data_IF_284433169397
#
_entry.id   IF_284433169397
#
_cell.length_a   1.000
_cell.length_b   1.000
_cell.length_c   1.000
_cell.angle_alpha   90.00
_cell.angle_beta   90.00
_cell.angle_gamma   90.00
#
_symmetry.space_group_name_H-M   'P 1'
#
loop_
_entity.id
_entity.type
_entity.pdbx_description
1 polymer ?
#
# COMPACT_ATOMS: atom_id res chain seq x y z
N UNK A 1 37.10 32.42 20.95
CA UNK A 1 36.01 32.54 21.74
C UNK A 1 34.80 32.58 21.12
N UNK A 2 33.82 32.00 20.52
CA UNK A 2 32.76 31.31 21.70
C UNK A 2 32.06 29.92 20.81
N UNK A 3 32.60 28.50 20.86
CA UNK A 3 31.96 27.21 20.56
C UNK A 3 30.77 27.72 21.71
N UNK A 4 29.44 26.84 21.41
CA UNK A 4 28.84 25.85 20.76
C UNK A 4 27.59 25.11 20.28
N UNK A 5 28.21 23.81 19.49
CA UNK A 5 26.96 23.09 19.51
C UNK A 5 25.59 23.11 18.90
N UNK A 6 24.97 22.59 17.64
CA UNK A 6 23.90 21.78 17.52
C UNK A 6 24.60 20.67 17.17
N UNK A 7 24.60 19.31 17.72
CA UNK A 7 24.99 17.95 16.50
C UNK A 7 23.46 17.81 15.85
N UNK A 8 23.27 17.86 14.63
CA UNK A 8 22.46 16.79 13.97
C UNK A 8 22.50 16.13 14.44
N UNK A 9 21.28 15.41 15.42
CA UNK A 9 20.99 13.65 15.75
C UNK A 9 20.65 13.54 14.16
N UNK A 10 21.21 12.66 13.82
CA UNK A 10 20.62 11.71 12.59
C UNK A 10 19.43 10.79 12.35
N UNK A 11 18.58 11.35 12.46
CA UNK A 11 16.95 10.52 12.55
C UNK A 11 17.42 9.21 11.86
N UNK A 12 17.64 8.48 12.47
CA UNK A 12 18.09 7.19 11.38
C UNK A 12 16.66 6.80 10.67
N UNK A 13 16.58 5.94 9.42
CA UNK A 13 15.67 5.14 9.26
C UNK A 13 14.69 4.25 10.34
N UNK A 14 13.18 4.97 10.06
CA UNK A 14 12.37 3.94 10.81
C UNK A 14 12.00 2.64 9.93
N UNK A 15 12.86 1.96 9.98
CA UNK A 15 12.80 0.55 9.68
C UNK A 15 11.94 0.01 11.16
N UNK A 16 10.46 0.01 10.67
CA UNK A 16 9.74 -0.73 11.37
C UNK A 16 10.24 -1.52 12.28
N UNK A 17 10.84 -1.50 12.98
CA UNK A 17 11.80 -2.21 14.14
C UNK A 17 10.88 -2.84 14.88
N UNK A 18 10.25 -3.93 14.50
CA UNK A 18 9.44 -5.08 15.19
C UNK A 18 10.28 -5.79 16.20
N UNK A 19 9.90 -5.43 17.26
CA UNK A 19 10.51 -6.15 18.25
C UNK A 19 10.34 -7.88 18.54
N UNK A 20 10.97 -8.73 18.50
CA UNK A 20 10.33 -10.17 18.47
C UNK A 20 10.98 -10.42 20.13
N UNK A 21 10.58 -11.22 20.77
CA UNK A 21 10.15 -11.95 21.75
C UNK A 21 10.88 -13.59 21.72
N UNK A 22 12.02 -13.77 22.73
CA UNK A 22 12.61 -15.26 22.47
C UNK A 22 11.55 -15.64 23.62
N UNK A 23 11.24 -17.01 22.74
CA UNK A 23 9.83 -17.83 23.04
C UNK A 23 10.57 -18.44 24.24
N UNK A 24 11.96 -19.42 23.76
CA UNK A 24 12.54 -20.19 25.01
C UNK A 24 13.23 -19.40 25.99
N UNK A 25 13.23 -18.62 26.33
CA UNK A 25 13.48 -17.58 27.17
C UNK A 25 12.50 -17.61 28.50
N UNK A 26 12.01 -18.19 28.66
CA UNK A 26 10.64 -18.57 30.01
C UNK A 26 10.14 -17.18 30.37
N UNK A 27 10.37 -15.55 29.65
CA UNK A 27 9.81 -14.66 30.20
C UNK A 27 9.53 -14.09 28.82
N UNK A 28 8.16 -14.00 28.72
CA UNK A 28 7.43 -13.59 27.54
C UNK A 28 7.45 -12.10 28.27
N UNK A 29 7.05 -10.85 27.80
CA UNK A 29 6.25 -9.42 28.17
C UNK A 29 4.59 -9.58 28.08
N UNK A 30 4.41 -9.26 28.83
CA UNK A 30 3.19 -8.93 29.40
C UNK A 30 2.09 -8.14 28.18
N UNK A 31 0.99 -8.85 27.47
CA UNK A 31 0.40 -8.24 26.23
C UNK A 31 -0.53 -7.17 26.92
N UNK A 32 -1.17 -7.42 27.85
CA UNK A 32 -2.54 -6.67 28.79
C UNK A 32 -2.18 -5.49 28.66
N UNK A 33 -0.19 -4.86 28.51
CA UNK A 33 -0.23 -3.73 28.47
C UNK A 33 0.24 -2.61 27.03
N UNK A 34 0.38 -4.45 25.84
CA UNK A 34 0.96 -3.75 24.98
C UNK A 34 -0.34 -2.68 24.47
N UNK A 35 0.21 -2.11 23.37
CA UNK A 35 -0.42 -0.60 22.60
C UNK A 35 -0.23 -1.17 21.15
N UNK A 36 -1.36 -1.72 20.57
CA UNK A 36 -1.53 -2.07 18.72
C UNK A 36 -0.91 -0.90 17.75
N UNK A 37 0.38 -1.42 17.24
CA UNK A 37 0.69 -0.72 16.69
C UNK A 37 -0.03 0.18 15.39
N UNK A 38 0.24 0.97 14.96
CA UNK A 38 -1.02 2.37 13.50
C UNK A 38 -0.69 2.11 12.61
N UNK A 39 -0.15 1.00 12.33
CA UNK A 39 0.10 0.19 11.09
C UNK A 39 -0.91 -0.95 11.15
N UNK A 40 -1.63 -1.70 10.02
CA UNK A 40 -2.30 -3.24 9.92
C UNK A 40 -1.18 -4.19 9.19
N UNK A 41 -0.97 -5.23 9.46
CA UNK A 41 -0.33 -6.03 8.62
C UNK A 41 -0.86 -6.68 7.31
N UNK A 42 -2.36 -6.57 7.69
CA UNK A 42 -3.32 -7.07 6.29
C UNK A 42 -3.54 -5.77 5.73
N UNK A 43 -2.97 -6.24 4.26
CA UNK A 43 -3.82 -5.34 3.44
C UNK A 43 -5.18 -5.34 3.02
N UNK A 44 -6.13 -4.90 3.34
CA UNK A 44 -8.04 -4.56 2.66
C UNK A 44 -8.23 -4.72 1.26
N UNK A 45 -8.40 -5.66 0.54
CA UNK A 45 -8.53 -5.81 -0.68
C UNK A 45 -9.73 -5.03 -1.00
N UNK A 46 -8.65 -3.63 -2.23
CA UNK A 46 -10.01 -2.78 -2.21
C UNK A 46 -10.82 -3.30 -3.38
N UNK A 47 -12.17 -3.27 -3.83
CA UNK A 47 -12.84 -3.81 -4.56
C UNK A 47 -14.15 -2.68 -4.80
N UNK A 48 -14.05 -1.36 -5.66
CA UNK A 48 -14.52 -0.62 -5.64
C UNK A 48 -16.10 -1.03 -6.33
N UNK A 49 -17.10 -0.55 -6.21
CA UNK A 49 -18.49 -1.17 -6.50
C UNK A 49 -18.87 0.40 -7.45
N UNK A 50 -18.63 1.34 -7.25
CA UNK A 50 -19.51 2.61 -8.14
C UNK A 50 -18.22 3.13 -8.71
N UNK A 51 -18.39 3.79 -10.43
CA UNK A 51 -17.51 4.55 -11.03
C UNK A 51 -17.54 5.79 -10.60
N UNK A 52 -16.35 6.35 -9.77
CA UNK A 52 -16.02 7.31 -9.02
C UNK A 52 -15.55 7.48 -8.28
N UNK A 53 -15.62 6.18 -7.50
CA UNK A 53 -14.60 5.85 -6.22
C UNK A 53 -13.45 5.91 -6.16
N UNK A 54 -12.83 6.64 -5.29
CA UNK A 54 -11.21 7.05 -5.75
C UNK A 54 -10.62 6.91 -4.15
N UNK A 55 -9.33 6.46 -4.35
CA UNK A 55 -8.50 6.81 -3.29
C UNK A 55 -7.32 7.64 -3.21
N UNK A 56 -6.50 8.31 -2.77
CA UNK A 56 -5.11 8.73 -2.38
C UNK A 56 -4.70 8.19 -1.53
N UNK A 57 -3.16 7.45 -2.20
CA UNK A 57 -2.34 6.71 -1.72
C UNK A 57 -0.64 7.07 -1.85
N UNK A 58 0.14 6.26 -1.64
CA UNK A 58 1.65 6.00 -1.80
C UNK A 58 1.37 4.71 -2.30
N UNK A 59 2.11 4.28 -3.30
CA UNK A 59 2.32 3.06 -4.24
C UNK A 59 3.24 2.55 -3.40
N UNK A 60 3.18 1.15 -2.89
CA UNK A 60 4.23 0.19 -2.13
C UNK A 60 4.76 -0.47 -2.78
N UNK A 61 3.88 -1.50 -3.98
CA UNK A 61 5.10 -2.27 -4.51
C UNK A 61 4.10 -3.19 -5.43
N UNK A 62 4.36 -3.99 -6.31
CA UNK A 62 3.76 -4.92 -7.00
C UNK A 62 4.03 -6.30 -6.53
N UNK A 63 3.55 -7.66 -6.23
CA UNK A 63 3.72 -8.82 -6.02
C UNK A 63 2.57 -9.74 -5.82
N UNK A 64 2.67 -10.76 -6.10
CA UNK A 64 2.07 -12.30 -6.35
C UNK A 64 1.36 -12.05 -4.77
N UNK A 65 0.27 -12.41 -4.85
CA UNK A 65 -0.31 -12.96 -3.70
C UNK A 65 -1.44 -14.39 -3.82
N UNK A 66 -1.54 -15.70 -3.20
CA UNK A 66 -2.51 -16.34 -3.60
C UNK A 66 -3.25 -15.72 -2.64
N UNK A 67 -4.56 -16.17 -3.76
CA UNK A 67 -6.02 -15.92 -3.71
C UNK A 67 -6.75 -17.15 -4.22
N UNK A 68 -8.31 -17.14 -3.28
CA UNK A 68 -9.11 -18.31 -3.67
C UNK A 68 -9.40 -17.99 -5.35
N UNK A 69 -9.21 -18.85 -6.19
CA UNK A 69 -10.18 -19.00 -7.46
C UNK A 69 -11.39 -19.11 -7.25
N UNK A 70 -11.58 -18.98 -8.94
CA UNK A 70 -13.07 -19.42 -8.66
C UNK A 70 -13.45 -20.81 -8.02
N UNK A 71 -15.04 -20.77 -8.04
CA UNK A 71 -15.42 -22.33 -7.28
C UNK A 71 -14.78 -23.36 -8.32
N UNK A 72 -14.10 -24.45 -7.53
CA UNK A 72 -13.33 -25.65 -8.04
C UNK A 72 -12.22 -25.63 -8.65
N UNK A 73 -11.17 -24.14 -9.25
CA UNK A 73 -10.54 -23.91 -9.10
C UNK A 73 -9.43 -24.12 -8.31
N UNK A 74 -9.24 -24.15 -6.85
CA UNK A 74 -8.25 -24.03 -6.08
C UNK A 74 -7.92 -22.67 -5.47
N UNK A 75 -6.25 -22.71 -5.25
CA UNK A 75 -5.63 -21.52 -5.28
C UNK A 75 -4.68 -21.00 -6.38
N UNK A 76 -5.24 -19.94 -6.48
CA UNK A 76 -4.12 -18.98 -8.00
C UNK A 76 -3.40 -17.85 -7.14
N UNK A 77 -2.17 -17.92 -7.98
CA UNK A 77 -1.40 -16.58 -7.75
C UNK A 77 -1.96 -15.35 -9.09
N UNK A 78 -2.44 -14.52 -8.16
CA UNK A 78 -2.68 -13.28 -8.68
C UNK A 78 -1.40 -12.04 -8.22
N UNK A 79 -1.33 -11.13 -9.00
CA UNK A 79 -0.13 -9.91 -9.36
C UNK A 79 -0.94 -8.98 -8.53
N UNK A 80 -0.55 -8.11 -7.48
CA UNK A 80 -1.53 -7.63 -7.12
C UNK A 80 -0.85 -6.52 -6.98
N UNK A 81 -1.23 -5.03 -6.97
CA UNK A 81 -0.53 -3.86 -6.27
C UNK A 81 -0.73 -3.59 -4.99
N UNK A 82 0.32 -3.00 -4.39
CA UNK A 82 -0.26 -2.71 -3.06
C UNK A 82 0.26 -0.95 -2.59
N UNK A 83 -0.70 -0.71 -1.85
CA UNK A 83 -0.15 0.95 -1.45
C UNK A 83 -0.72 0.97 0.08
N UNK A 84 -0.44 2.56 0.25
CA UNK A 84 -0.47 2.71 1.88
C UNK A 84 -1.76 4.29 1.73
N UNK A 85 -2.29 4.09 2.58
CA UNK A 85 -3.70 5.25 2.76
C UNK A 85 -3.49 5.90 4.38
N UNK A 86 -2.42 6.75 4.36
CA UNK A 86 -2.47 7.71 5.75
C UNK A 86 -3.96 8.38 5.62
N UNK A 87 -4.99 7.67 6.63
CA UNK A 87 -6.04 8.18 6.75
C UNK A 87 -5.79 8.51 8.86
N UNK A 88 -6.28 9.90 9.02
CA UNK A 88 -5.85 10.41 10.30
C UNK A 88 -4.88 9.80 11.22
N UNK A 89 -3.81 9.38 10.73
CA UNK A 89 -2.35 9.16 11.75
C UNK A 89 -2.54 7.47 11.44
N UNK A 90 -3.19 6.77 11.41
CA UNK A 90 -3.14 5.24 10.76
C UNK A 90 -2.62 5.17 9.29
N UNK A 91 -1.91 4.12 9.10
CA UNK A 91 -1.55 3.27 7.93
C UNK A 91 -1.84 2.32 7.70
N UNK A 92 -3.18 2.52 6.46
CA UNK A 92 -3.62 1.23 6.01
C UNK A 92 -2.89 0.95 5.53
N UNK A 93 -2.57 -0.37 4.89
CA UNK A 93 -2.05 -1.04 3.25
C UNK A 93 -3.59 -1.69 2.61
N UNK A 94 -3.58 -1.83 1.21
CA UNK A 94 -4.21 -1.79 0.32
C UNK A 94 -3.93 -2.69 -0.72
N UNK A 95 -4.60 -3.74 -0.90
CA UNK A 95 -4.23 -4.12 -2.31
C UNK A 95 -5.38 -4.32 -3.34
N UNK A 96 -5.06 -4.12 -4.68
CA UNK A 96 -6.18 -4.66 -5.76
C UNK A 96 -5.38 -5.40 -6.94
N UNK A 97 -5.91 -6.53 -7.29
CA UNK A 97 -5.35 -7.32 -8.64
C UNK A 97 -5.76 -6.39 -9.34
N UNK A 98 -6.09 -6.16 -10.13
CA UNK A 98 -7.27 -5.39 -11.32
C UNK A 98 -5.45 -5.52 -12.24
N UNK A 99 -5.93 -6.50 -13.43
CA UNK A 99 -4.72 -6.46 -14.73
C UNK A 99 -4.31 -5.32 -15.11
N UNK A 100 -5.00 -4.12 -15.11
CA UNK A 100 -5.38 -3.20 -15.95
C UNK A 100 -4.02 -1.96 -14.94
N UNK A 101 -4.99 -1.91 -14.08
CA UNK A 101 -4.10 -1.00 -12.91
C UNK A 101 -2.82 -1.59 -12.52
N UNK A 102 -2.32 -2.64 -12.44
CA UNK A 102 -1.55 -3.05 -12.43
C UNK A 102 -0.30 -2.96 -13.08
N UNK A 103 -1.25 -3.56 -14.70
CA UNK A 103 -0.38 -3.39 -15.69
C UNK A 103 0.23 -1.56 -16.58
N UNK A 104 -0.61 -0.78 -15.86
CA UNK A 104 -0.35 0.93 -16.13
C UNK A 104 0.98 1.05 -14.84
N UNK A 105 0.69 0.39 -13.66
CA UNK A 105 1.94 1.11 -12.80
C UNK A 105 3.20 0.41 -13.06
N UNK A 106 3.17 -1.06 -13.68
CA UNK A 106 4.19 -1.55 -13.94
C UNK A 106 4.95 -0.69 -15.77
N UNK A 107 4.05 -0.57 -16.37
CA UNK A 107 4.35 0.31 -17.61
C UNK A 107 4.82 1.70 -17.79
N UNK A 108 4.31 2.27 -16.88
CA UNK A 108 4.77 3.58 -16.60
C UNK A 108 5.95 3.73 -15.55
N UNK A 109 6.28 2.69 -14.77
CA UNK A 109 8.37 2.42 -13.58
C UNK A 109 7.54 3.37 -12.44
N UNK A 110 6.13 3.01 -12.01
CA UNK A 110 5.67 3.88 -10.82
C UNK A 110 6.64 3.55 -9.77
N UNK A 111 7.53 4.65 -8.91
CA UNK A 111 8.26 4.43 -7.92
C UNK A 111 7.51 4.12 -6.58
N UNK A 112 8.12 2.89 -5.65
CA UNK A 112 7.78 3.26 -3.94
C UNK A 112 7.73 4.59 -3.66
N UNK A 113 6.98 4.78 -2.91
CA UNK A 113 6.38 6.14 -2.04
C UNK A 113 5.45 6.76 -3.26
N UNK A 114 5.69 6.93 -4.28
CA UNK A 114 4.83 7.59 -5.20
C UNK A 114 3.52 8.04 -4.83
N UNK A 115 3.27 9.75 -4.39
CA UNK A 115 1.65 9.99 -4.12
C UNK A 115 0.83 10.17 -5.27
N UNK A 116 -0.28 9.17 -5.50
CA UNK A 116 -1.16 8.34 -6.43
C UNK A 116 -2.90 9.06 -5.95
N UNK A 117 -3.57 9.50 -6.86
CA UNK A 117 -4.87 9.84 -6.86
C UNK A 117 -5.40 8.75 -7.91
N UNK A 118 -5.88 6.96 -7.72
CA UNK A 118 -6.51 6.33 -8.16
C UNK A 118 -7.86 6.27 -8.14
N UNK A 119 -8.71 6.29 -9.28
CA UNK A 119 -9.90 6.59 -9.62
C UNK A 119 -10.29 5.84 -10.25
N UNK A 120 -11.50 4.90 -9.62
CA UNK A 120 -12.52 3.59 -10.68
C UNK A 120 -13.03 4.21 -11.59
N UNK A 121 -13.23 4.24 -12.61
CA UNK A 121 -14.16 4.95 -13.83
C UNK A 121 -15.08 3.93 -14.57
N UNK A 122 -15.46 2.57 -13.55
CA UNK A 122 -16.51 1.78 -14.30
C UNK A 122 -15.87 0.86 -15.08
N UNK A 123 -16.53 -0.65 -15.14
CA UNK A 123 -16.32 -1.18 -16.43
C UNK A 123 -16.79 -0.61 -17.99
N UNK A 124 -15.46 -1.31 -18.60
CA UNK A 124 -15.61 -0.46 -20.03
C UNK A 124 -15.87 -2.08 -21.01
N UNK A 125 -17.06 -2.38 -21.63
CA UNK A 125 -16.99 -3.39 -22.71
C UNK A 125 -15.85 -3.09 -23.91
N UNK A 126 -15.40 -4.22 -24.29
CA UNK A 126 -14.39 -4.24 -25.82
C UNK A 126 -15.45 -4.01 -26.99
N UNK A 127 -15.49 -3.12 -27.54
CA UNK A 127 -16.03 -3.40 -28.79
C UNK A 127 -16.27 -4.85 -29.84
N UNK A 128 -15.05 -5.14 -29.12
CA UNK A 128 -14.92 -6.43 -30.15
C UNK A 128 -15.64 -8.39 -29.47
N UNK A 129 -15.85 -8.14 -28.14
CA UNK A 129 -16.36 -9.06 -27.02
C UNK A 129 -17.55 -8.53 -26.12
N UNK A 130 -17.83 -9.59 -25.25
CA UNK A 130 -18.48 -9.51 -24.28
C UNK A 130 -18.20 -9.24 -22.70
N UNK A 131 -16.09 -8.90 -23.11
CA UNK A 131 -15.95 -9.06 -22.13
C UNK A 131 -15.84 -7.29 -21.75
N UNK A 132 -15.73 -7.15 -20.59
CA UNK A 132 -15.75 -6.20 -19.45
C UNK A 132 -14.77 -5.85 -18.47
N UNK A 133 -14.11 -5.01 -18.43
CA UNK A 133 -12.36 -4.33 -17.96
C UNK A 133 -12.62 -3.87 -16.96
N UNK A 134 -12.28 -3.93 -15.53
CA UNK A 134 -12.69 -2.23 -15.10
C UNK A 134 -11.53 -1.37 -15.84
N UNK A 135 -11.84 -0.03 -15.72
CA UNK A 135 -11.08 1.30 -16.01
C UNK A 135 -11.21 2.22 -15.17
N UNK A 136 -9.67 2.52 -15.77
CA UNK A 136 -8.89 3.08 -13.90
C UNK A 136 -8.10 4.56 -14.48
N UNK A 137 -8.85 5.61 -13.61
CA UNK A 137 -7.69 6.59 -13.75
C UNK A 137 -6.18 6.95 -12.75
N UNK A 138 -5.23 7.10 -13.19
CA UNK A 138 -3.96 6.93 -11.97
C UNK A 138 -3.45 7.72 -12.11
N UNK A 139 -3.58 9.30 -11.07
CA UNK A 139 -2.73 10.50 -11.46
C UNK A 139 -1.79 10.88 -10.73
N UNK A 140 -0.46 10.77 -10.53
CA UNK A 140 0.59 11.55 -9.57
C UNK A 140 -0.21 12.79 -9.27
N UNK A 141 -0.21 12.81 -7.81
CA UNK A 141 -0.39 13.96 -6.84
C UNK A 141 1.18 14.44 -6.31
N UNK A 142 0.96 16.07 -6.95
CA UNK A 142 2.38 16.75 -5.79
C UNK A 142 1.74 17.13 -4.83
N UNK A 143 2.63 16.87 -4.12
CA UNK A 143 3.19 17.13 -2.59
C UNK A 143 2.92 18.71 -2.36
N UNK A 144 2.25 19.41 -2.20
CA UNK A 144 2.73 21.07 -1.77
C UNK A 144 4.00 20.70 -0.92
N UNK A 145 5.12 21.33 -1.27
CA UNK A 145 6.58 20.97 -0.67
C UNK A 145 6.30 21.08 0.92
N UNK A 146 5.85 20.18 1.98
CA UNK A 146 6.79 19.55 3.22
C UNK A 146 7.49 18.38 2.90
N UNK A 147 8.45 19.10 2.50
CA UNK A 147 10.37 18.27 2.58
C UNK A 147 10.60 16.83 1.79
N UNK A 148 10.82 16.95 0.52
CA UNK A 148 10.90 15.75 -0.05
C UNK A 148 13.03 15.61 0.24
N UNK A 149 13.30 14.66 1.24
CA UNK A 149 13.92 13.86 2.02
C UNK A 149 15.05 13.10 1.02
N UNK A 150 16.05 13.66 0.07
CA UNK A 150 17.10 12.73 -0.15
C UNK A 150 17.80 12.62 0.79
#
# INVERSE_FOLDING_TARGET
MITPTTGFTALSQASAGVATADLDSGKLPDLATAVAQSFNLVADYWTPQAAGESKRVFFDTVAMRKVAGREGEGMVDLECAYFCEQTHGCLTSLANGSKRLVNALKTYGVARGTPLLITYLGKTQNKTNAHQSDNWSVRILKLDGGAVYQ
#
